data_IF_446438280908
#
_entry.id   IF_446438280908
#
_cell.length_a   1.000
_cell.length_b   1.000
_cell.length_c   1.000
_cell.angle_alpha   90.00
_cell.angle_beta   90.00
_cell.angle_gamma   90.00
#
_symmetry.space_group_name_H-M   'P 1'
#
loop_
_entity.id
_entity.type
_entity.pdbx_description
1 polymer ?
#
# COMPACT_ATOMS: atom_id res chain seq x y z
N UNK A 1 -41.75 37.36 -32.92
CA UNK A 1 -41.35 35.83 -32.15
C UNK A 1 -39.86 35.28 -31.93
N UNK A 2 -39.33 35.80 -30.88
CA UNK A 2 -38.19 35.65 -29.98
C UNK A 2 -37.83 34.44 -30.42
N UNK A 3 -36.79 33.92 -30.78
CA UNK A 3 -36.24 32.65 -30.64
C UNK A 3 -36.03 32.34 -28.99
N UNK A 4 -36.01 31.43 -28.38
CA UNK A 4 -35.70 30.77 -27.35
C UNK A 4 -34.89 30.07 -27.53
N UNK A 5 -33.22 29.98 -26.97
CA UNK A 5 -31.97 29.81 -27.17
C UNK A 5 -31.69 28.89 -25.69
N UNK A 6 -31.93 27.66 -25.90
CA UNK A 6 -31.49 26.97 -24.66
C UNK A 6 -30.45 25.99 -25.26
N UNK A 7 -29.26 26.90 -23.72
CA UNK A 7 -27.75 26.34 -23.77
C UNK A 7 -27.87 25.29 -22.89
N UNK A 8 -27.56 23.90 -23.17
CA UNK A 8 -27.84 22.50 -22.38
C UNK A 8 -26.20 22.86 -21.89
N UNK A 9 -26.18 22.70 -20.71
CA UNK A 9 -25.13 22.50 -20.07
C UNK A 9 -24.32 20.67 -20.26
N UNK A 10 -23.53 20.85 -20.71
CA UNK A 10 -22.48 19.30 -21.00
C UNK A 10 -21.67 19.38 -19.93
N UNK A 11 -22.20 18.62 -19.02
CA UNK A 11 -21.68 18.33 -17.70
C UNK A 11 -20.38 17.18 -18.55
N UNK A 12 -19.11 17.39 -18.38
CA UNK A 12 -17.88 16.33 -18.78
C UNK A 12 -18.04 15.87 -17.78
N UNK A 13 -18.36 14.52 -17.34
CA UNK A 13 -18.07 13.50 -16.59
C UNK A 13 -16.73 13.18 -17.11
N UNK A 14 -15.97 13.66 -16.53
CA UNK A 14 -14.37 12.84 -16.95
C UNK A 14 -14.31 11.55 -16.01
N UNK A 15 -14.53 10.38 -17.25
CA UNK A 15 -14.65 9.07 -16.80
C UNK A 15 -12.55 9.03 -16.03
N UNK A 16 -12.60 9.45 -14.96
CA UNK A 16 -11.08 8.64 -14.55
C UNK A 16 -11.46 7.25 -14.45
N UNK A 17 -10.48 6.38 -15.28
CA UNK A 17 -10.46 4.96 -15.08
C UNK A 17 -10.04 5.02 -13.37
N UNK A 18 -10.92 4.21 -12.63
CA UNK A 18 -10.77 3.67 -11.85
C UNK A 18 -9.59 2.27 -12.16
N UNK A 19 -8.19 2.58 -12.16
CA UNK A 19 -7.52 1.39 -12.26
C UNK A 19 -7.86 0.37 -10.97
N UNK A 20 -8.91 -0.29 -10.55
CA UNK A 20 -8.95 -1.28 -9.53
C UNK A 20 -7.86 -2.40 -9.83
N UNK A 21 -6.63 -2.27 -9.44
CA UNK A 21 -6.02 -3.51 -9.44
C UNK A 21 -6.40 -4.51 -8.15
N UNK A 22 -7.06 -5.18 -8.68
CA UNK A 22 -7.33 -6.88 -8.37
C UNK A 22 -6.21 -7.10 -8.69
N UNK A 23 -5.33 -7.78 -7.70
CA UNK A 23 -4.65 -8.66 -7.80
C UNK A 23 -4.99 -10.26 -8.12
N UNK A 24 -5.48 -10.75 -8.48
CA UNK A 24 -6.35 -12.13 -8.56
C UNK A 24 -4.53 -12.70 -7.83
N UNK A 25 -4.97 -13.49 -7.21
CA UNK A 25 -3.85 -14.59 -6.36
C UNK A 25 -3.16 -15.52 -7.17
N UNK A 26 -2.19 -14.47 -7.80
CA UNK A 26 -1.23 -15.36 -8.31
C UNK A 26 -0.09 -15.51 -6.98
N UNK A 27 0.13 -16.64 -6.36
CA UNK A 27 1.33 -16.44 -5.94
C UNK A 27 2.44 -17.08 -6.75
N UNK A 28 2.94 -16.17 -7.88
CA UNK A 28 4.09 -16.34 -8.53
C UNK A 28 5.08 -15.63 -7.48
N UNK A 29 5.76 -15.88 -6.99
CA UNK A 29 6.91 -15.37 -5.70
C UNK A 29 8.22 -15.31 -6.31
N UNK A 30 8.62 -14.25 -6.96
CA UNK A 30 9.76 -13.85 -7.55
C UNK A 30 10.83 -14.43 -6.85
N UNK A 31 11.97 -15.02 -7.40
CA UNK A 31 12.93 -15.64 -6.82
C UNK A 31 13.93 -14.86 -5.99
N UNK A 32 14.70 -14.89 -4.69
CA UNK A 32 15.06 -14.36 -3.94
C UNK A 32 17.05 -13.81 -4.33
N UNK A 33 17.23 -13.47 -5.26
CA UNK A 33 17.68 -12.19 -5.33
C UNK A 33 17.49 -10.74 -4.44
N UNK A 34 18.18 -10.39 -3.45
CA UNK A 34 17.77 -9.28 -2.61
C UNK A 34 18.12 -8.10 -3.61
N UNK A 35 16.28 -8.39 -4.27
CA UNK A 35 15.96 -7.16 -5.30
C UNK A 35 15.41 -5.79 -3.88
N UNK A 36 16.69 -4.94 -3.93
CA UNK A 36 16.47 -3.61 -3.38
C UNK A 36 15.08 -2.50 -4.34
N UNK A 37 14.92 -1.74 -3.77
CA UNK A 37 13.85 -0.85 -4.27
C UNK A 37 12.70 -1.42 -3.51
N UNK A 38 12.22 -2.92 -3.38
CA UNK A 38 11.08 -3.10 -3.16
C UNK A 38 11.05 -3.76 -1.95
N UNK A 39 9.79 -3.54 -1.28
CA UNK A 39 9.00 -4.40 0.29
C UNK A 39 7.45 -5.05 -0.33
N UNK A 40 7.43 -6.12 -0.17
CA UNK A 40 5.70 -6.52 -0.16
C UNK A 40 5.29 -6.65 1.42
N UNK A 41 3.96 -6.35 1.51
CA UNK A 41 3.54 -6.26 2.51
C UNK A 41 2.42 -6.30 2.28
N UNK A 42 1.82 -7.56 3.43
CA UNK A 42 0.00 -7.86 3.27
C UNK A 42 -0.86 -7.66 5.13
N UNK A 43 -1.74 -7.44 4.25
CA UNK A 43 -2.34 -6.50 5.92
C UNK A 43 -3.23 -8.15 5.80
N UNK A 44 -2.75 -8.76 7.22
CA UNK A 44 -3.90 -9.94 7.64
C UNK A 44 -4.72 -9.57 8.69
N UNK A 45 -4.96 -8.15 8.60
CA UNK A 45 -6.28 -7.91 9.71
C UNK A 45 -7.25 -7.85 9.26
N UNK A 46 -8.69 -7.52 10.04
CA UNK A 46 -9.92 -7.54 9.57
C UNK A 46 -10.64 -6.17 8.67
N UNK A 47 -9.58 -5.30 9.37
CA UNK A 47 -9.92 -3.97 8.75
C UNK A 47 -8.83 -3.20 7.74
N UNK A 48 -9.01 -2.15 7.11
CA UNK A 48 -8.00 -1.60 6.47
C UNK A 48 -7.04 -0.95 7.39
N UNK A 49 -5.80 -1.21 6.89
CA UNK A 49 -4.74 -0.37 7.02
C UNK A 49 -4.11 1.09 6.37
N UNK A 50 -4.04 1.75 7.33
CA UNK A 50 -3.71 3.28 6.67
C UNK A 50 -1.98 3.07 7.26
N UNK A 51 -0.70 3.06 6.50
CA UNK A 51 0.65 3.47 6.75
C UNK A 51 1.21 4.61 6.11
N UNK A 52 2.66 4.61 6.73
CA UNK A 52 3.51 5.58 5.32
C UNK A 52 4.12 4.57 5.24
N UNK A 53 5.16 4.85 3.96
CA UNK A 53 6.70 3.99 4.20
C UNK A 53 7.51 5.29 3.60
N UNK A 54 8.73 4.89 4.01
CA UNK A 54 10.01 5.43 3.58
C UNK A 54 10.74 4.86 3.62
N UNK A 55 12.00 5.34 2.48
CA UNK A 55 13.11 4.76 2.28
C UNK A 55 14.08 5.75 2.42
N UNK A 56 15.34 5.61 2.00
CA UNK A 56 16.46 6.58 1.74
C UNK A 56 16.34 7.89 0.79
N UNK A 57 15.69 7.46 0.07
CA UNK A 57 15.91 8.01 -1.19
C UNK A 57 13.96 8.79 -1.46
N UNK A 58 13.65 8.01 -1.02
CA UNK A 58 12.07 9.20 -0.77
C UNK A 58 11.40 9.53 0.02
N UNK A 59 9.99 10.61 -0.32
CA UNK A 59 9.59 11.15 0.36
C UNK A 59 8.77 10.31 1.10
N UNK A 60 8.31 10.16 2.71
CA UNK A 60 7.23 9.54 3.45
C UNK A 60 6.08 9.56 2.02
N UNK A 61 5.69 8.08 2.04
CA UNK A 61 4.43 7.74 1.55
C UNK A 61 3.56 7.49 1.68
N UNK A 62 1.85 8.16 2.04
CA UNK A 62 0.70 7.22 3.03
C UNK A 62 0.38 6.20 1.79
N UNK A 63 -0.23 5.27 2.34
CA UNK A 63 -0.19 3.70 1.74
C UNK A 63 -2.00 3.45 2.44
N UNK A 64 -3.09 2.93 1.38
CA UNK A 64 -3.73 2.46 2.43
C UNK A 64 -3.86 0.87 1.75
N UNK A 65 -3.94 -0.35 2.67
CA UNK A 65 -3.81 -1.66 2.38
C UNK A 65 -5.07 -2.20 2.82
N UNK A 66 -5.90 -2.79 2.03
CA UNK A 66 -7.76 -3.35 1.89
C UNK A 66 -7.16 -4.21 3.35
N UNK A 67 -8.09 -4.90 4.06
CA UNK A 67 -8.40 -6.12 5.06
C UNK A 67 -8.20 -7.30 4.19
N UNK A 68 -7.24 -8.35 4.74
CA UNK A 68 -6.71 -9.60 3.86
C UNK A 68 -6.15 -9.82 2.71
N UNK A 69 -5.39 -8.57 2.52
CA UNK A 69 -4.98 -8.04 1.05
C UNK A 69 -3.09 -7.78 0.91
N UNK A 70 -2.36 -7.81 0.13
CA UNK A 70 -0.94 -7.24 0.07
C UNK A 70 -0.74 -7.12 -1.46
N UNK A 71 0.42 -6.01 -0.88
CA UNK A 71 0.61 -5.20 -2.71
C UNK A 71 2.33 -5.00 -2.06
N UNK A 72 3.34 -5.03 -3.51
CA UNK A 72 4.58 -4.48 -3.33
C UNK A 72 4.28 -2.67 -3.01
N UNK A 73 5.29 -2.82 -2.73
CA UNK A 73 5.84 -0.96 -2.43
C UNK A 73 7.26 -0.84 -2.70
N UNK A 74 7.13 0.09 -3.69
CA UNK A 74 8.64 0.64 -4.58
C UNK A 74 9.28 1.78 -3.44
N UNK A 75 10.64 1.80 -3.58
CA UNK A 75 11.40 3.37 -3.38
C UNK A 75 12.32 2.94 -4.48
N UNK A 76 13.30 3.97 -4.23
CA UNK A 76 14.66 3.83 -5.16
C UNK A 76 15.31 2.41 -5.14
N UNK A 77 15.79 2.51 -6.55
CA UNK A 77 15.89 1.08 -7.21
C UNK A 77 17.33 0.56 -6.17
N UNK A 78 17.86 1.61 -5.21
CA UNK A 78 19.19 0.81 -4.64
C UNK A 78 18.40 1.01 -3.13
N UNK A 79 17.42 1.81 -2.78
CA UNK A 79 16.89 1.65 -1.55
C UNK A 79 17.08 -0.10 -0.66
N UNK A 80 18.17 -0.11 -0.19
CA UNK A 80 17.95 -1.20 0.80
C UNK A 80 17.05 -1.44 2.05
N UNK A 81 16.79 -0.63 2.69
CA UNK A 81 15.51 -0.80 3.91
C UNK A 81 14.70 -0.08 3.38
N UNK A 82 13.07 -0.39 4.13
CA UNK A 82 11.84 0.68 4.47
C UNK A 82 11.95 0.83 6.01
N UNK A 83 11.41 1.85 6.04
CA UNK A 83 10.10 2.36 7.49
C UNK A 83 8.92 1.97 7.42
N UNK A 84 7.94 1.14 7.67
CA UNK A 84 6.43 1.80 8.17
C UNK A 84 6.19 2.11 9.37
N UNK A 85 5.79 3.22 9.10
CA UNK A 85 4.96 4.12 10.34
C UNK A 85 3.21 3.61 9.96
N UNK A 86 2.79 3.06 11.33
CA UNK A 86 1.23 2.64 10.99
C UNK A 86 0.80 3.74 12.51
N UNK A 87 -0.28 4.01 11.99
CA UNK A 87 -1.22 4.98 12.84
C UNK A 87 -2.51 4.49 12.93
N UNK A 88 -2.89 4.18 14.51
CA UNK A 88 -4.21 3.86 15.01
C UNK A 88 -4.79 4.26 15.79
N UNK A 89 -5.80 5.21 15.86
CA UNK A 89 -6.21 6.18 16.49
C UNK A 89 -5.07 7.38 17.09
N UNK A 90 -4.99 7.04 18.50
CA UNK A 90 -3.35 7.71 18.99
C UNK A 90 -2.35 6.89 18.75
N UNK A 91 -2.18 5.59 18.79
CA UNK A 91 -1.40 4.73 18.70
C UNK A 91 -0.39 5.10 17.13
N UNK A 92 0.93 5.39 17.57
CA UNK A 92 2.21 5.13 16.46
C UNK A 92 3.02 4.13 16.47
N UNK A 93 3.14 3.51 15.74
CA UNK A 93 3.85 2.63 15.90
C UNK A 93 5.24 2.32 14.05
N UNK A 94 6.27 2.36 14.94
CA UNK A 94 7.59 1.89 13.83
C UNK A 94 7.98 0.83 13.59
N UNK A 95 8.26 -0.38 12.49
CA UNK A 95 9.16 -0.84 11.82
C UNK A 95 10.54 -0.70 11.03
N UNK A 96 11.36 -1.24 11.08
CA UNK A 96 12.21 -1.22 9.44
C UNK A 96 12.19 -2.89 9.11
N UNK A 97 12.27 -2.46 7.89
CA UNK A 97 12.09 -3.56 6.41
C UNK A 97 13.20 -3.69 5.76
N UNK A 98 13.75 -5.14 5.65
CA UNK A 98 14.67 -4.78 4.64
C UNK A 98 14.58 -4.94 3.25
N UNK A 99 14.55 -4.58 2.35
CA UNK A 99 14.01 -4.32 0.83
C UNK A 99 14.40 -6.16 0.04
N UNK A 100 13.25 -6.28 -0.49
CA UNK A 100 13.64 -7.82 -1.01
C UNK A 100 13.17 -8.81 0.09
N UNK A 101 12.35 -8.54 0.81
CA UNK A 101 11.77 -9.22 1.88
C UNK A 101 10.47 -8.73 2.17
N UNK A 102 9.91 -9.84 2.36
CA UNK A 102 7.79 -9.63 2.53
C UNK A 102 7.90 -10.09 4.15
N UNK A 103 6.94 -8.67 4.35
CA UNK A 103 5.88 -9.15 5.78
C UNK A 103 4.76 -9.37 5.27
N UNK A 104 4.04 -9.35 6.93
CA UNK A 104 2.64 -9.36 7.08
C UNK A 104 2.11 -8.33 8.04
N UNK A 105 1.65 -7.47 8.41
CA UNK A 105 0.89 -6.75 9.20
C UNK A 105 -0.40 -7.36 10.27
N UNK A 106 -0.20 -7.65 11.45
CA UNK A 106 -1.28 -8.75 11.97
C UNK A 106 -1.58 -7.60 13.21
N UNK A 107 -2.81 -7.70 13.89
CA UNK A 107 -3.12 -6.78 14.97
C UNK A 107 -3.36 -8.01 16.44
N UNK A 108 -2.54 -7.35 17.37
CA UNK A 108 -2.05 -8.12 18.51
C UNK A 108 -3.52 -7.76 19.54
N UNK A 109 -3.62 -8.50 20.48
CA UNK A 109 -4.43 -8.38 22.10
C UNK A 109 -5.19 -7.05 21.93
N UNK A 110 -3.97 -6.51 21.78
CA UNK A 110 -4.68 -5.48 22.57
C UNK A 110 -4.50 -4.33 21.31
N UNK A 111 -4.66 -4.85 20.20
CA UNK A 111 -5.22 -3.79 19.28
C UNK A 111 -4.27 -3.37 18.28
N UNK A 112 -2.89 -3.32 19.22
CA UNK A 112 -1.95 -2.86 18.04
C UNK A 112 -1.58 -3.36 17.22
N UNK A 113 -0.86 -2.98 16.09
CA UNK A 113 -0.77 -3.79 14.72
C UNK A 113 0.70 -3.92 14.78
N UNK A 114 1.02 -5.23 14.32
CA UNK A 114 2.00 -5.53 14.48
C UNK A 114 3.11 -6.00 13.17
N UNK A 115 4.08 -6.24 12.68
CA UNK A 115 4.86 -6.26 11.24
C UNK A 115 5.94 -7.77 11.28
N UNK A 116 5.68 -8.54 10.81
CA UNK A 116 6.18 -9.46 10.88
C UNK A 116 7.04 -9.96 9.37
N UNK A 117 7.92 -10.64 9.47
CA UNK A 117 8.47 -11.33 8.05
C UNK A 117 7.71 -12.74 7.63
N UNK A 118 7.15 -12.62 6.39
CA UNK A 118 7.18 -13.95 5.80
C UNK A 118 8.29 -14.75 6.15
N UNK A 119 8.30 -16.09 6.55
CA UNK A 119 9.16 -17.45 6.54
C UNK A 119 9.53 -17.54 4.51
N UNK A 120 10.42 -17.51 4.32
CA UNK A 120 10.70 -18.30 2.70
C UNK A 120 10.21 -19.83 3.00
N UNK A 121 9.54 -20.28 2.34
CA UNK A 121 9.37 -21.67 2.16
C UNK A 121 9.98 -22.44 1.63
#
# INVERSE_FOLDING_TARGET
MKPIIIIASFWLTVLIPSTSFSHDELTDIPSAHRETGHVYIANRTDAEVTFYLESPNTIRTKHLLPPRSGATFSGAAADEWFNIHIYTGDTHVNYGLDAGNRYYIKQNLDGTPDVYEMLKR
#
